data_IF_264596315967
#
_entry.id   IF_264596315967
#
_cell.length_a   1.000
_cell.length_b   1.000
_cell.length_c   1.000
_cell.angle_alpha   90.00
_cell.angle_beta   90.00
_cell.angle_gamma   90.00
#
_symmetry.space_group_name_H-M   'P 1'
#
loop_
_entity.id
_entity.type
_entity.pdbx_description
1 polymer ?
#
# COMPACT_ATOMS: atom_id res chain seq x y z
N UNK A 1 6.59 -35.79 1.26
CA UNK A 1 5.90 -34.74 0.27
C UNK A 1 5.76 -33.80 0.92
N UNK A 2 6.10 -32.39 -0.16
CA UNK A 2 5.64 -31.15 0.31
C UNK A 2 4.42 -31.26 0.35
N UNK A 3 4.08 -30.12 1.77
CA UNK A 3 3.09 -29.77 1.65
C UNK A 3 3.00 -28.05 1.12
N UNK A 4 1.89 -27.52 0.61
CA UNK A 4 1.63 -26.44 0.22
C UNK A 4 1.18 -25.62 1.65
N UNK A 5 1.08 -24.57 1.25
CA UNK A 5 0.32 -23.16 2.16
C UNK A 5 -0.94 -23.35 1.60
N UNK A 6 -1.99 -23.92 2.48
CA UNK A 6 -3.22 -24.12 2.44
C UNK A 6 -4.01 -22.84 2.61
N UNK A 7 -3.88 -21.40 3.04
CA UNK A 7 -4.00 -20.73 3.06
C UNK A 7 -4.03 -20.22 1.77
N UNK A 8 -3.17 -19.96 0.64
CA UNK A 8 -3.22 -19.45 -0.44
C UNK A 8 -4.58 -20.51 -1.22
N UNK A 9 -5.13 -21.33 -1.01
CA UNK A 9 -6.30 -22.05 -1.42
C UNK A 9 -7.53 -20.77 -0.79
N UNK A 10 -7.21 -20.67 0.07
CA UNK A 10 -8.45 -19.28 0.41
C UNK A 10 -8.96 -18.29 -0.64
N UNK A 11 -7.40 -18.15 -1.35
CA UNK A 11 -7.80 -16.71 -2.11
C UNK A 11 -8.30 -17.06 -3.18
N UNK A 12 -9.08 -16.06 -3.41
CA UNK A 12 -10.31 -15.87 -4.97
C UNK A 12 -9.47 -16.18 -5.95
N UNK A 13 -9.92 -17.49 -7.01
CA UNK A 13 -9.21 -17.94 -8.28
C UNK A 13 -8.33 -17.49 -9.18
N UNK A 14 -8.98 -15.97 -9.16
CA UNK A 14 -8.62 -14.85 -10.08
C UNK A 14 -8.46 -13.14 -9.48
N UNK A 15 -7.30 -12.96 -9.34
CA UNK A 15 -6.95 -11.47 -9.01
C UNK A 15 -8.53 -10.46 -9.27
N UNK A 16 -8.77 -9.28 -8.86
CA UNK A 16 -9.93 -8.73 -9.01
C UNK A 16 -9.64 -7.92 -10.66
N UNK A 17 -8.21 -7.49 -10.69
CA UNK A 17 -7.94 -6.92 -12.05
C UNK A 17 -7.68 -7.73 -13.19
N UNK A 18 -7.76 -8.72 -12.76
CA UNK A 18 -7.77 -10.30 -13.61
C UNK A 18 -8.93 -10.12 -14.63
N UNK A 19 -9.57 -10.41 -13.53
CA UNK A 19 -11.07 -10.79 -13.65
C UNK A 19 -11.69 -9.85 -14.59
N UNK A 20 -11.75 -8.56 -14.05
CA UNK A 20 -11.59 -7.60 -15.13
C UNK A 20 -11.58 -6.84 -16.19
N UNK A 21 -10.11 -7.48 -16.76
CA UNK A 21 -9.66 -7.38 -18.21
C UNK A 21 -10.60 -8.37 -18.68
N UNK A 22 -10.32 -9.54 -18.30
CA UNK A 22 -11.12 -10.79 -19.30
C UNK A 22 -12.26 -10.14 -19.20
N UNK A 23 -13.48 -9.52 -18.68
CA UNK A 23 -14.72 -8.97 -18.85
C UNK A 23 -14.73 -7.73 -20.27
N UNK A 24 -13.76 -7.02 -20.12
CA UNK A 24 -13.68 -6.11 -20.64
C UNK A 24 -13.23 -6.45 -21.99
N UNK A 25 -12.58 -7.26 -22.11
CA UNK A 25 -12.00 -7.63 -23.66
C UNK A 25 -13.05 -8.66 -24.34
N UNK A 26 -13.43 -9.36 -23.52
CA UNK A 26 -14.94 -10.10 -24.38
C UNK A 26 -16.08 -9.68 -24.17
N UNK A 27 -16.57 -8.06 -23.70
CA UNK A 27 -17.52 -7.64 -24.17
C UNK A 27 -16.91 -6.40 -25.33
N UNK A 28 -15.70 -6.52 -25.30
CA UNK A 28 -14.93 -5.72 -26.70
C UNK A 28 -15.18 -6.52 -27.95
N UNK A 29 -15.37 -7.71 -28.04
CA UNK A 29 -14.98 -8.77 -28.88
C UNK A 29 -16.29 -8.80 -29.09
N UNK A 30 -17.76 -8.47 -28.15
CA UNK A 30 -18.87 -8.60 -28.64
C UNK A 30 -19.77 -7.58 -29.30
N UNK A 31 -19.08 -6.47 -28.87
CA UNK A 31 -19.24 -5.22 -29.40
C UNK A 31 -18.02 -4.55 -30.23
N UNK A 32 -17.64 -4.84 -31.15
CA UNK A 32 -16.08 -3.93 -32.01
C UNK A 32 -16.32 -2.74 -32.19
N UNK A 33 -17.80 -2.33 -32.36
CA UNK A 33 -17.77 -0.90 -32.68
C UNK A 33 -17.86 0.10 -31.56
N UNK A 34 -17.98 -0.42 -30.23
CA UNK A 34 -17.96 0.53 -29.28
C UNK A 34 -16.55 0.81 -28.39
N UNK A 35 -16.54 1.99 -28.52
CA UNK A 35 -15.36 2.52 -27.45
C UNK A 35 -15.47 2.00 -26.07
N UNK A 36 -15.11 1.66 -24.95
CA UNK A 36 -14.60 1.50 -23.95
C UNK A 36 -14.16 2.47 -22.68
N UNK A 37 -14.94 3.59 -22.23
CA UNK A 37 -14.09 4.34 -21.28
C UNK A 37 -13.89 3.30 -20.21
N UNK A 38 -12.54 3.50 -19.66
CA UNK A 38 -12.22 2.58 -18.65
C UNK A 38 -11.66 3.68 -17.72
N UNK A 39 -13.04 3.68 -16.05
CA UNK A 39 -12.81 4.37 -15.27
C UNK A 39 -12.04 3.23 -14.09
N UNK A 40 -11.87 2.07 -14.44
CA UNK A 40 -11.36 0.93 -13.31
C UNK A 40 -10.24 1.15 -12.59
N UNK A 41 -8.84 1.35 -13.35
CA UNK A 41 -7.94 1.47 -12.53
C UNK A 41 -7.25 2.81 -12.65
N UNK A 42 -6.96 3.69 -11.85
CA UNK A 42 -5.72 4.61 -11.68
C UNK A 42 -4.68 4.26 -12.15
N UNK A 43 -3.97 4.72 -13.35
CA UNK A 43 -2.80 5.25 -14.40
C UNK A 43 -2.32 6.31 -14.45
N UNK A 44 -1.18 5.74 -14.97
CA UNK A 44 -0.43 7.14 -15.42
C UNK A 44 -0.69 7.61 -16.96
N UNK A 45 -0.56 8.55 -16.73
CA UNK A 45 -1.15 9.12 -18.31
C UNK A 45 -0.46 10.20 -18.85
N UNK A 46 0.35 10.49 -17.87
CA UNK A 46 1.98 11.82 -18.41
C UNK A 46 3.22 11.01 -18.44
N UNK A 47 4.17 11.49 -19.82
CA UNK A 47 5.36 10.58 -19.77
C UNK A 47 6.13 11.06 -18.57
N UNK A 48 7.26 10.46 -18.43
CA UNK A 48 8.32 10.88 -17.46
C UNK A 48 8.84 12.19 -17.61
N UNK A 49 9.00 13.23 -16.81
CA UNK A 49 9.74 14.64 -16.78
C UNK A 49 11.02 14.32 -17.62
N UNK A 50 11.36 14.86 -17.81
CA UNK A 50 12.88 15.47 -18.91
C UNK A 50 13.92 15.22 -17.96
N UNK A 51 13.63 15.90 -16.35
CA UNK A 51 14.81 15.48 -15.89
C UNK A 51 15.07 13.94 -15.25
N UNK A 52 13.71 13.07 -15.14
CA UNK A 52 13.67 11.74 -15.13
C UNK A 52 14.65 11.13 -15.62
N UNK A 53 14.00 10.94 -17.32
CA UNK A 53 15.04 10.65 -18.42
C UNK A 53 16.57 11.10 -18.22
N UNK A 54 16.90 12.34 -18.12
CA UNK A 54 18.17 12.95 -18.33
C UNK A 54 18.71 11.17 -17.15
N UNK A 55 18.48 11.62 -15.65
CA UNK A 55 18.86 10.65 -14.46
C UNK A 55 18.74 9.28 -14.71
N UNK A 56 18.31 9.06 -15.56
CA UNK A 56 18.19 7.06 -15.77
C UNK A 56 19.15 6.72 -16.95
N UNK A 57 19.31 8.08 -17.92
CA UNK A 57 20.33 7.86 -19.12
C UNK A 57 21.88 7.77 -18.14
N UNK A 58 21.74 8.89 -17.15
CA UNK A 58 23.06 9.12 -16.25
C UNK A 58 23.45 7.61 -15.36
N UNK A 59 22.89 6.99 -15.05
CA UNK A 59 22.38 5.58 -14.24
C UNK A 59 23.05 4.50 -15.27
N UNK A 60 22.35 4.78 -16.38
CA UNK A 60 23.00 3.60 -17.36
C UNK A 60 24.77 3.51 -18.06
N UNK A 61 24.55 5.31 -17.75
CA UNK A 61 26.07 5.49 -17.99
C UNK A 61 27.12 5.01 -17.27
N UNK A 62 26.70 5.18 -15.78
CA UNK A 62 27.69 4.83 -14.51
C UNK A 62 28.02 2.96 -14.68
N UNK A 63 26.83 2.94 -15.17
CA UNK A 63 26.47 1.04 -14.89
C UNK A 63 27.61 0.68 -16.11
N UNK A 64 28.11 1.59 -16.91
CA UNK A 64 29.04 0.87 -18.43
C UNK A 64 30.11 1.21 -17.87
N UNK A 65 30.59 2.10 -16.96
CA UNK A 65 32.19 2.05 -16.42
C UNK A 65 32.77 1.56 -15.45
N UNK A 66 33.73 0.97 -15.68
CA UNK A 66 33.98 -0.28 -14.48
C UNK A 66 34.43 0.93 -12.83
N UNK A 67 35.04 2.38 -12.82
CA UNK A 67 35.14 2.87 -12.16
C UNK A 67 33.58 3.68 -11.20
N UNK A 68 32.55 3.47 -11.89
CA UNK A 68 30.94 3.97 -11.28
C UNK A 68 30.09 3.00 -11.47
N UNK A 69 30.58 1.46 -11.88
CA UNK A 69 29.84 0.49 -11.49
C UNK A 69 29.10 0.34 -10.12
N UNK A 70 27.67 0.42 -10.20
CA UNK A 70 27.49 -0.37 -8.94
C UNK A 70 26.56 -1.76 -8.82
N UNK A 71 27.53 -2.63 -7.46
CA UNK A 71 27.44 -3.93 -7.68
C UNK A 71 25.73 -4.10 -6.66
N UNK A 72 26.62 -5.35 -5.70
CA UNK A 72 25.04 -5.33 -4.93
C UNK A 72 25.16 -3.95 -3.87
N UNK A 73 23.78 -3.72 -3.89
CA UNK A 73 23.14 -2.72 -2.49
C UNK A 73 23.39 -2.59 -1.15
N UNK A 74 24.19 -2.36 -0.35
CA UNK A 74 24.03 -2.83 1.10
C UNK A 74 22.35 -3.25 1.56
N UNK A 75 22.13 -4.12 2.01
CA UNK A 75 20.52 -4.20 2.57
C UNK A 75 19.66 -3.58 2.94
N UNK A 76 20.15 -2.44 3.22
CA UNK A 76 19.18 -1.09 3.39
C UNK A 76 18.81 -0.20 2.42
N UNK A 77 19.65 -0.40 1.43
CA UNK A 77 19.57 0.37 -0.07
C UNK A 77 21.18 1.65 0.03
N UNK A 78 21.30 1.64 -1.13
CA UNK A 78 22.42 3.04 -1.37
C UNK A 78 21.61 4.26 -0.18
N UNK A 79 23.08 4.68 0.82
CA UNK A 79 23.29 5.71 1.57
C UNK A 79 22.60 7.02 1.26
N UNK A 80 23.12 7.31 -0.24
CA UNK A 80 22.57 8.50 -0.85
C UNK A 80 21.46 8.65 -1.15
N UNK A 81 20.60 7.59 -1.44
CA UNK A 81 19.13 7.99 -2.04
C UNK A 81 18.28 7.74 -0.67
N UNK A 82 19.25 6.87 0.82
CA UNK A 82 18.21 6.87 2.61
C UNK A 82 18.47 8.51 2.97
N UNK A 83 19.63 9.06 2.65
CA UNK A 83 19.80 10.36 3.54
C UNK A 83 19.41 11.45 1.91
N UNK A 84 18.97 11.37 1.01
CA UNK A 84 17.68 12.38 0.58
C UNK A 84 16.37 12.10 0.29
N UNK A 85 16.38 10.66 0.65
CA UNK A 85 14.73 10.77 1.64
C UNK A 85 14.68 11.32 2.82
N UNK A 86 15.70 10.97 3.70
CA UNK A 86 16.03 11.55 5.27
C UNK A 86 15.41 12.93 4.91
N UNK A 87 16.84 13.70 4.52
CA UNK A 87 16.46 15.26 4.50
C UNK A 87 14.81 15.88 3.56
N UNK A 88 14.76 15.41 2.68
CA UNK A 88 13.87 16.25 1.05
C UNK A 88 12.85 15.55 1.61
N UNK A 89 11.96 14.51 2.49
CA UNK A 89 11.09 13.91 2.25
C UNK A 89 10.48 13.94 3.83
N UNK A 90 11.74 13.94 5.05
CA UNK A 90 10.89 13.92 6.12
C UNK A 90 11.36 15.12 7.00
N UNK A 91 12.98 15.39 7.06
CA UNK A 91 13.40 16.43 7.87
C UNK A 91 12.68 17.83 7.57
N UNK A 92 12.78 17.94 5.88
CA UNK A 92 11.67 18.98 5.72
C UNK A 92 10.70 19.25 5.63
N UNK A 93 9.79 18.28 6.38
CA UNK A 93 8.89 18.77 7.06
C UNK A 93 8.68 18.61 8.44
N UNK A 94 9.57 18.40 8.91
CA UNK A 94 10.22 18.97 10.87
C UNK A 94 10.24 17.00 11.51
N UNK A 95 9.97 16.14 9.94
CA UNK A 95 10.08 14.80 11.50
C UNK A 95 11.93 14.33 11.33
N UNK A 96 12.37 13.73 12.63
CA UNK A 96 13.60 13.92 12.56
C UNK A 96 13.50 12.12 12.63
N UNK A 97 14.18 11.62 11.14
CA UNK A 97 13.93 10.11 10.78
C UNK A 97 15.44 10.41 10.16
N UNK A 98 16.45 9.20 10.40
CA UNK A 98 17.67 9.26 10.07
C UNK A 98 17.48 8.19 8.88
N UNK A 99 18.61 8.65 8.21
CA UNK A 99 18.82 7.61 7.06
C UNK A 99 18.92 6.04 7.09
N UNK A 100 19.47 5.77 8.54
CA UNK A 100 19.77 4.51 9.11
C UNK A 100 18.16 3.72 9.29
N UNK A 101 16.96 4.19 9.69
CA UNK A 101 15.88 4.10 9.26
C UNK A 101 14.99 3.64 8.16
N UNK A 102 15.59 3.90 7.54
CA UNK A 102 14.87 4.25 5.63
C UNK A 102 15.56 2.67 5.03
N UNK A 103 14.79 1.56 4.56
CA UNK A 103 14.68 0.98 3.71
C UNK A 103 14.51 0.97 2.78
N UNK A 104 15.19 0.72 1.66
CA UNK A 104 14.67 0.83 -0.30
C UNK A 104 14.13 -0.49 -0.68
N UNK A 105 12.88 -0.52 -1.37
CA UNK A 105 12.48 -1.57 -1.74
C UNK A 105 12.20 -1.12 -3.35
N UNK A 106 11.66 -2.59 -3.82
CA UNK A 106 10.88 -2.48 -5.21
C UNK A 106 9.37 -2.24 -5.16
N UNK A 107 9.03 -1.36 -4.10
CA UNK A 107 8.01 -0.59 -3.97
C UNK A 107 6.59 -1.06 -2.62
N UNK A 108 5.82 -0.09 -1.99
CA UNK A 108 4.88 -0.57 -1.02
C UNK A 108 4.12 -1.57 -1.36
N UNK A 109 4.00 -2.45 -2.27
CA UNK A 109 3.02 -3.83 -2.55
C UNK A 109 4.24 -4.95 -1.95
N UNK A 110 5.24 -4.99 -2.11
CA UNK A 110 6.36 -5.65 -1.57
C UNK A 110 6.47 -5.60 0.09
N UNK A 111 6.82 -4.27 0.47
CA UNK A 111 6.70 -3.88 1.50
C UNK A 111 5.72 -4.10 2.67
N UNK A 112 4.44 -4.01 2.49
CA UNK A 112 3.09 -4.20 2.91
C UNK A 112 2.49 -5.68 2.89
N UNK A 113 3.69 -6.51 2.30
CA UNK A 113 3.43 -7.78 2.35
C UNK A 113 4.76 -8.26 3.31
N UNK A 114 5.84 -8.28 3.30
CA UNK A 114 6.90 -8.41 3.65
C UNK A 114 7.05 -7.96 5.16
N UNK A 115 7.00 -6.80 5.57
CA UNK A 115 6.85 -5.97 6.74
C UNK A 115 6.28 -6.82 7.81
N UNK A 116 5.10 -7.84 7.17
CA UNK A 116 4.07 -8.26 8.12
C UNK A 116 4.19 -9.67 8.58
N UNK A 117 5.70 -10.11 8.27
CA UNK A 117 6.44 -11.38 8.67
C UNK A 117 7.22 -10.89 9.87
N UNK A 118 7.32 -9.47 10.10
CA UNK A 118 7.31 -9.44 11.93
C UNK A 118 6.36 -9.65 13.15
N UNK A 119 5.31 -9.94 12.52
CA UNK A 119 4.33 -10.06 13.41
C UNK A 119 3.73 -11.51 13.28
N UNK A 120 3.64 -11.77 15.02
CA UNK A 120 3.00 -13.14 14.92
C UNK A 120 1.61 -14.00 14.20
N UNK A 121 2.09 -15.29 13.43
CA UNK A 121 0.49 -15.62 13.02
C UNK A 121 -0.72 -15.12 13.66
N UNK A 122 -0.95 -14.26 14.88
CA UNK A 122 -2.07 -14.63 15.71
C UNK A 122 -2.42 -12.78 15.61
N UNK A 123 -1.28 -12.22 15.33
CA UNK A 123 -1.86 -11.03 15.18
C UNK A 123 -3.36 -10.37 14.33
N UNK A 124 -4.04 -9.52 15.27
CA UNK A 124 -5.02 -9.43 14.86
C UNK A 124 -4.42 -7.85 13.48
N UNK A 125 -5.50 -8.15 12.36
CA UNK A 125 -5.34 -7.19 11.25
C UNK A 125 -6.93 -6.00 11.20
N UNK A 126 -6.49 -4.81 11.67
CA UNK A 126 -7.41 -4.09 10.89
C UNK A 126 -7.53 -2.86 9.78
N UNK A 127 -8.38 -3.09 9.07
CA UNK A 127 -8.18 -2.27 7.60
C UNK A 127 -9.53 -1.26 7.49
N UNK A 128 -9.72 -0.13 6.10
CA UNK A 128 -10.66 0.03 6.01
C UNK A 128 -11.60 -0.20 5.04
N UNK A 129 -12.45 -0.06 4.96
CA UNK A 129 -13.60 -0.63 4.10
C UNK A 129 -14.30 0.34 3.63
N UNK A 130 -14.38 0.40 2.22
CA UNK A 130 -13.39 -0.17 1.07
C UNK A 130 -12.19 0.17 1.45
N UNK A 131 -11.08 -1.06 0.81
CA UNK A 131 -9.67 -0.92 1.07
C UNK A 131 -9.08 -1.55 0.21
N UNK A 132 -7.02 -1.36 -0.29
CA UNK A 132 -6.79 -2.24 -1.06
C UNK A 132 -6.74 -3.44 -0.80
N UNK A 133 -6.68 -4.11 -1.74
CA UNK A 133 -7.27 -5.54 -1.70
C UNK A 133 -5.81 -6.45 -1.09
N UNK A 134 -4.71 -5.97 -1.34
CA UNK A 134 -3.19 -6.21 -0.74
C UNK A 134 -3.02 -6.55 0.10
N UNK A 135 -3.41 -5.84 1.50
CA UNK A 135 -3.76 -5.65 2.64
C UNK A 135 -4.02 -7.23 3.50
N UNK A 136 -5.01 -7.13 2.91
CA UNK A 136 -6.25 -8.65 2.95
C UNK A 136 -5.21 -9.89 2.66
N UNK A 137 -5.19 -9.73 1.18
CA UNK A 137 -4.94 -11.10 0.71
C UNK A 137 -3.72 -11.24 1.25
N UNK A 138 -2.47 -10.72 1.74
CA UNK A 138 -1.28 -11.17 2.30
C UNK A 138 -1.49 -11.63 3.22
N UNK A 139 -2.58 -10.99 4.12
CA UNK A 139 -2.55 -11.22 5.39
C UNK A 139 -3.55 -12.59 5.54
N UNK A 140 -4.07 -12.69 4.53
CA UNK A 140 -5.00 -14.05 4.37
C UNK A 140 -3.53 -15.75 3.76
N UNK A 141 -2.59 -15.05 3.10
CA UNK A 141 -1.52 -15.94 2.73
C UNK A 141 -0.98 -16.38 3.88
N UNK A 142 -0.78 -15.02 4.73
CA UNK A 142 0.25 -15.45 5.88
C UNK A 142 -0.84 -16.58 7.59
N UNK A 143 -2.32 -16.28 6.59
CA UNK A 143 -3.44 -17.40 7.59
C UNK A 143 -3.39 -16.34 9.39
N UNK A 144 -3.96 -15.18 9.11
CA UNK A 144 -4.05 -14.45 9.89
C UNK A 144 -5.38 -14.07 10.01
N UNK A 145 -6.59 -14.41 9.21
CA UNK A 145 -7.71 -13.73 8.48
C UNK A 145 -9.18 -14.66 9.04
N UNK A 146 -8.67 -15.38 9.67
CA UNK A 146 -9.90 -17.02 10.03
C UNK A 146 -10.35 -17.16 8.71
N UNK A 147 -11.67 -17.04 8.81
CA UNK A 147 -12.77 -17.94 7.74
C UNK A 147 -13.68 -16.75 7.11
N UNK A 148 -13.63 -17.32 5.35
CA UNK A 148 -14.05 -16.33 4.53
C UNK A 148 -16.21 -16.24 4.74
N UNK A 149 -16.14 -15.47 4.92
CA UNK A 149 -17.73 -14.77 4.64
C UNK A 149 -18.55 -15.07 3.84
N UNK A 150 -18.55 -15.71 2.91
CA UNK A 150 -18.94 -15.10 1.36
C UNK A 150 -20.23 -14.51 1.27
N UNK A 151 -21.69 -14.30 2.22
CA UNK A 151 -22.24 -13.37 2.06
C UNK A 151 -22.20 -11.38 2.72
N UNK A 152 -21.36 -12.06 3.75
CA UNK A 152 -20.95 -10.57 3.91
C UNK A 152 -19.48 -10.14 2.91
N UNK A 153 -18.90 -11.03 2.70
CA UNK A 153 -18.05 -10.95 2.04
C UNK A 153 -16.72 -10.33 2.95
N UNK A 154 -16.62 -10.96 4.02
CA UNK A 154 -15.50 -10.60 4.76
C UNK A 154 -14.99 -12.03 5.50
N UNK A 155 -13.71 -11.49 6.11
CA UNK A 155 -12.90 -12.53 7.15
C UNK A 155 -13.43 -12.26 8.35
N UNK A 156 -13.34 -13.53 9.19
CA UNK A 156 -14.01 -13.37 10.35
C UNK A 156 -12.89 -12.70 11.37
N UNK A 157 -11.58 -12.93 11.13
CA UNK A 157 -10.43 -12.15 12.20
C UNK A 157 -9.87 -11.04 11.66
N UNK A 158 -10.73 -10.40 10.48
CA UNK A 158 -9.80 -8.83 10.40
C UNK A 158 -11.09 -7.89 10.73
N UNK A 159 -10.56 -6.76 10.92
CA UNK A 159 -11.54 -5.96 11.59
C UNK A 159 -11.28 -4.83 10.64
N UNK A 160 -13.07 -5.22 10.39
CA UNK A 160 -13.36 -3.74 9.14
C UNK A 160 -14.02 -2.29 9.67
N UNK A 161 -13.42 -1.59 9.14
CA UNK A 161 -13.65 0.24 9.44
C UNK A 161 -14.32 0.62 8.47
N UNK A 162 -15.70 1.12 8.34
CA UNK A 162 -16.28 1.35 7.37
C UNK A 162 -15.75 3.05 7.17
N UNK A 163 -15.30 2.97 5.90
CA UNK A 163 -14.78 4.59 5.13
C UNK A 163 -16.15 4.73 4.17
N UNK A 164 -17.45 5.54 4.18
CA UNK A 164 -17.98 5.19 3.23
C UNK A 164 -18.84 6.64 3.03
N UNK A 165 -19.61 7.19 2.33
CA UNK A 165 -19.87 8.22 2.33
C UNK A 165 -20.98 8.81 3.45
N UNK A 166 -21.51 7.86 4.27
CA UNK A 166 -22.56 8.24 5.22
C UNK A 166 -21.77 8.56 6.23
N UNK A 167 -20.42 8.27 6.71
CA UNK A 167 -19.59 8.63 7.81
C UNK A 167 -18.44 9.87 7.50
N UNK A 168 -18.51 10.49 6.10
CA UNK A 168 -17.68 11.19 5.39
C UNK A 168 -16.35 10.51 5.04
N UNK A 169 -16.51 9.38 5.03
CA UNK A 169 -15.06 8.43 4.47
C UNK A 169 -13.84 8.61 5.73
N UNK A 170 -14.65 8.76 7.01
CA UNK A 170 -13.56 9.21 8.44
C UNK A 170 -14.15 7.89 8.94
N UNK A 171 -12.94 6.42 8.84
CA UNK A 171 -13.44 5.35 9.45
C UNK A 171 -13.43 5.76 11.48
N UNK A 172 -14.14 4.90 12.24
CA UNK A 172 -14.35 4.97 13.43
C UNK A 172 -13.14 4.20 13.88
N UNK A 173 -12.63 4.34 14.99
CA UNK A 173 -11.64 3.74 15.63
C UNK A 173 -12.53 1.89 16.10
N UNK A 174 -11.13 1.11 15.95
CA UNK A 174 -12.30 -0.38 15.97
C UNK A 174 -12.69 -0.39 17.71
N UNK A 175 -13.35 -1.33 18.12
CA UNK A 175 -13.61 -1.92 19.12
C UNK A 175 -13.08 -3.03 19.63
N UNK A 176 -12.33 -3.65 18.76
CA UNK A 176 -11.53 -4.80 19.16
C UNK A 176 -10.25 -3.70 19.19
N UNK A 177 -8.98 -3.99 19.69
CA UNK A 177 -7.85 -3.99 19.61
C UNK A 177 -7.52 -4.87 18.43
N UNK A 178 -6.26 -3.70 17.58
CA UNK A 178 -5.88 -4.99 16.57
C UNK A 178 -4.47 -4.14 17.15
N UNK A 179 -3.54 -5.68 16.38
CA UNK A 179 -2.56 -5.20 16.84
C UNK A 179 -1.45 -4.74 15.08
N UNK A 180 -2.43 -4.99 14.12
CA UNK A 180 -1.74 -4.03 12.86
C UNK A 180 -2.70 -2.81 12.56
N UNK A 181 -2.94 -1.71 12.00
CA UNK A 181 -3.86 -0.98 11.69
C UNK A 181 -3.34 -0.56 10.07
N UNK A 182 -3.74 -0.85 9.24
CA UNK A 182 -3.43 -0.53 7.73
C UNK A 182 -3.98 0.68 7.18
N UNK A 183 -3.43 1.51 7.30
CA UNK A 183 -3.94 3.25 6.60
C UNK A 183 -3.59 3.73 5.06
N UNK A 184 -4.39 3.47 4.51
CA UNK A 184 -3.53 4.23 3.12
C UNK A 184 -4.58 5.51 2.52
N UNK A 185 -3.43 6.51 2.79
CA UNK A 185 -3.88 7.85 3.06
C UNK A 185 -3.01 8.53 1.81
N UNK A 186 -3.82 9.13 0.16
CA UNK A 186 -5.27 8.88 0.08
C UNK A 186 -5.75 7.93 -0.12
N UNK A 187 -6.82 7.05 0.02
CA UNK A 187 -7.09 5.67 0.34
C UNK A 187 -7.19 5.34 -1.21
N UNK A 188 -6.79 4.35 -1.44
CA UNK A 188 -6.75 3.46 -2.48
C UNK A 188 -8.11 2.14 -2.16
N UNK A 189 -9.47 2.40 -2.59
CA UNK A 189 -9.91 2.95 -3.91
C UNK A 189 -10.80 4.24 -3.76
N UNK A 190 -10.91 5.10 -2.33
CA UNK A 190 -11.85 6.26 -2.71
C UNK A 190 -11.28 7.38 -2.92
N UNK A 191 -9.94 7.67 -3.20
CA UNK A 191 -9.37 8.52 -3.02
C UNK A 191 -9.60 9.92 -1.48
N UNK A 192 -9.97 9.71 -0.79
CA UNK A 192 -10.02 10.40 0.38
C UNK A 192 -8.91 10.24 0.94
N UNK A 193 -9.08 11.40 1.98
CA UNK A 193 -7.70 11.74 3.11
C UNK A 193 -8.52 12.03 4.20
N UNK A 194 -7.56 12.06 5.72
CA UNK A 194 -8.02 12.61 6.53
C UNK A 194 -7.36 14.19 6.88
N UNK A 195 -7.78 14.53 8.07
CA UNK A 195 -6.76 15.82 8.25
C UNK A 195 -5.92 15.49 9.33
N UNK A 196 -5.24 15.88 9.96
CA UNK A 196 -3.91 16.21 10.49
C UNK A 196 -4.71 15.76 12.03
N UNK A 197 -5.71 16.40 12.22
CA UNK A 197 -6.91 16.42 13.88
C UNK A 197 -6.74 15.09 13.42
N UNK A 198 -7.80 14.44 12.58
CA UNK A 198 -8.43 12.98 12.63
C UNK A 198 -7.28 11.96 12.23
N UNK A 199 -6.00 12.14 11.88
CA UNK A 199 -5.06 11.19 11.62
C UNK A 199 -4.23 11.07 13.03
N UNK A 200 -4.43 12.39 13.99
CA UNK A 200 -3.84 11.95 15.34
C UNK A 200 -4.80 11.54 15.98
N UNK A 201 -5.81 11.17 16.03
CA UNK A 201 -6.46 10.49 16.54
C UNK A 201 -6.32 8.73 16.58
N UNK A 202 -5.67 8.68 15.19
CA UNK A 202 -5.50 7.04 15.03
C UNK A 202 -4.41 7.02 15.64
N UNK A 203 -2.90 8.33 15.89
CA UNK A 203 -1.59 7.93 16.80
C UNK A 203 -1.82 7.68 18.13
N UNK A 204 -2.54 8.44 18.54
CA UNK A 204 -3.17 8.72 20.03
C UNK A 204 -3.61 7.34 20.32
N UNK A 205 -4.52 6.63 19.59
CA UNK A 205 -5.38 5.05 19.48
C UNK A 205 -3.85 4.38 19.58
N UNK A 206 -3.28 4.04 18.14
CA UNK A 206 -2.18 2.92 18.41
C UNK A 206 -1.17 3.41 19.36
N UNK A 207 -0.94 4.33 20.29
CA UNK A 207 0.40 4.41 21.36
C UNK A 207 -0.59 3.93 22.63
N UNK A 208 -1.97 4.24 22.96
CA UNK A 208 -2.51 4.08 24.06
C UNK A 208 -2.36 2.34 23.64
N UNK A 209 -2.97 1.93 23.31
CA UNK A 209 -3.21 -0.12 22.81
C UNK A 209 -1.84 -0.93 22.47
N UNK A 210 -0.53 0.31 22.08
CA UNK A 210 0.12 -0.61 21.71
C UNK A 210 0.22 -1.22 20.00
N UNK A 211 -0.68 -0.87 19.84
CA UNK A 211 -0.98 -1.40 17.93
C UNK A 211 0.13 -0.42 17.10
N UNK A 212 0.43 -1.11 16.04
CA UNK A 212 0.89 -0.47 14.99
C UNK A 212 0.45 -0.09 13.64
N UNK A 213 0.87 0.73 13.44
CA UNK A 213 0.07 1.68 12.35
C UNK A 213 1.16 0.83 11.09
N UNK A 214 0.59 1.07 9.66
CA UNK A 214 1.14 0.57 8.77
C UNK A 214 0.85 1.63 7.47
N UNK A 215 1.23 2.63 7.31
CA UNK A 215 1.06 3.72 7.15
C UNK A 215 1.31 3.66 5.29
N UNK A 216 0.60 3.71 4.53
CA UNK A 216 0.52 3.48 2.86
C UNK A 216 0.59 5.22 2.52
N UNK A 217 1.72 5.29 2.23
CA UNK A 217 1.51 7.31 1.36
C UNK A 217 2.08 7.02 -0.03
N UNK A 218 1.56 6.12 -0.99
CA UNK A 218 1.70 6.19 -2.12
C UNK A 218 1.34 7.21 -3.22
N UNK A 219 0.40 8.09 -2.43
CA UNK A 219 -0.83 9.31 -2.85
C UNK A 219 -0.47 10.26 -2.49
N UNK A 220 0.41 10.90 -1.42
CA UNK A 220 0.79 11.60 -0.91
C UNK A 220 0.77 12.34 -1.34
N UNK A 221 1.20 12.88 -2.54
CA UNK A 221 1.66 14.01 -3.75
C UNK A 221 0.02 14.62 -4.38
N UNK A 222 -0.40 13.91 -3.96
CA UNK A 222 -1.77 13.96 -4.34
C UNK A 222 -2.46 14.69 -3.19
N UNK A 223 -2.39 15.08 -2.25
CA UNK A 223 -2.68 15.69 -0.79
C UNK A 223 -2.93 17.26 -1.54
N UNK A 224 -3.86 17.82 -1.32
CA UNK A 224 -3.61 19.22 -1.68
C UNK A 224 -3.62 20.43 -0.11
N UNK A 225 -3.06 21.47 -0.33
CA UNK A 225 -2.90 22.11 1.33
C UNK A 225 -3.88 21.72 1.91
N UNK A 226 -3.25 21.57 3.47
CA UNK A 226 -4.54 21.68 4.31
C UNK A 226 -4.95 20.25 4.90
N UNK A 227 -4.48 19.47 3.81
CA UNK A 227 -4.75 17.76 4.28
C UNK A 227 -3.67 17.12 5.29
N UNK A 228 -4.00 16.11 5.50
CA UNK A 228 -2.60 15.54 6.21
C UNK A 228 -1.83 14.64 5.45
N UNK A 229 -0.53 15.61 5.74
CA UNK A 229 1.05 14.83 5.37
C UNK A 229 1.52 13.74 6.56
N UNK A 230 1.92 13.10 6.10
CA UNK A 230 3.06 12.12 7.09
C UNK A 230 3.90 13.07 7.81
#
# INVERSE_FOLDING_TARGET
>A
MFQINDNYQKLPGSYLFSTIGKKVAAYQEANPDKEIIRLGIGDVTQPLAPAIIEALHKAVDEMGKAETFHGYAPDLGYEFLRSAISKNDYQARGCDIAADEIFISDGAKSDSANIQELFGAKSRIAVTDPVYPVYVDSNVMAGRTGTYDSKTETWSDVIYMPSTAENGFVPELPKEVPDMIYLCLPNNPTGTTLTKDQLQVWVDYANKNGSVIIFDAAYEAYIKIGRAHV
#
